data_IF_848031784754
#
_entry.id   IF_848031784754
#
_cell.length_a   1.000
_cell.length_b   1.000
_cell.length_c   1.000
_cell.angle_alpha   90.00
_cell.angle_beta   90.00
_cell.angle_gamma   90.00
#
_symmetry.space_group_name_H-M   'P 1'
#
loop_
_entity.id
_entity.type
_entity.pdbx_description
1 polymer ?
#
# COMPACT_ATOMS: atom_id res chain seq x y z
N UNK A 1 -5.94 -14.54 11.73
CA UNK A 1 -7.60 -15.27 11.57
C UNK A 1 -8.48 -14.79 10.48
N UNK A 2 -7.80 -13.90 9.53
CA UNK A 2 -8.70 -14.15 8.07
C UNK A 2 -7.91 -14.63 6.84
N UNK A 3 -6.70 -15.05 6.61
CA UNK A 3 -5.99 -15.19 6.34
C UNK A 3 -6.66 -17.20 6.14
N UNK A 4 -7.29 -17.85 6.46
CA UNK A 4 -7.64 -18.97 6.26
C UNK A 4 -8.83 -19.06 5.52
N UNK A 5 -9.49 -17.95 5.45
CA UNK A 5 -10.61 -17.69 4.72
C UNK A 5 -10.18 -16.71 3.31
N UNK A 6 -9.21 -16.03 3.37
CA UNK A 6 -9.19 -15.45 2.10
C UNK A 6 -7.62 -15.72 1.47
N UNK A 7 -7.01 -16.51 1.85
CA UNK A 7 -5.41 -17.25 1.34
C UNK A 7 -4.62 -15.48 1.04
N UNK A 8 -5.31 -14.59 2.09
CA UNK A 8 -4.28 -13.45 1.77
C UNK A 8 -3.81 -13.15 2.98
N UNK A 9 -2.44 -13.67 3.34
CA UNK A 9 -1.23 -12.96 4.20
C UNK A 9 -1.44 -11.76 4.87
N UNK A 10 -1.88 -11.50 5.92
CA UNK A 10 -2.25 -10.37 7.27
C UNK A 10 -0.60 -9.55 7.02
N UNK A 11 -0.39 -8.45 6.84
CA UNK A 11 0.46 -7.33 7.44
C UNK A 11 0.25 -6.71 8.91
N UNK A 12 1.08 -6.23 9.67
CA UNK A 12 1.53 -5.84 10.95
C UNK A 12 2.41 -4.99 10.42
N UNK A 13 2.12 -3.46 10.27
CA UNK A 13 2.70 -2.28 10.29
C UNK A 13 2.90 -1.94 11.70
N UNK A 14 4.28 -1.50 11.56
CA UNK A 14 4.54 -0.51 13.25
C UNK A 14 3.65 1.22 12.94
N UNK A 15 3.68 1.37 14.36
CA UNK A 15 2.61 2.54 14.21
C UNK A 15 3.64 3.79 13.83
N UNK A 16 5.30 4.09 13.67
CA UNK A 16 6.13 4.88 13.22
C UNK A 16 5.63 4.84 11.99
N UNK A 17 5.72 3.38 10.82
CA UNK A 17 5.43 3.62 9.91
C UNK A 17 4.49 4.09 8.90
N UNK A 18 3.07 3.92 10.05
CA UNK A 18 1.87 4.41 9.76
C UNK A 18 1.67 6.00 9.87
N UNK A 19 1.98 5.99 10.47
CA UNK A 19 1.83 7.98 10.74
C UNK A 19 2.88 8.10 9.55
N UNK A 20 3.97 7.93 9.17
CA UNK A 20 4.97 8.27 8.01
C UNK A 20 3.73 8.49 7.06
N UNK A 21 3.56 7.11 6.61
CA UNK A 21 2.42 6.69 5.13
C UNK A 21 1.68 7.25 5.24
N UNK A 22 0.55 7.51 6.21
CA UNK A 22 -0.57 9.13 6.38
C UNK A 22 -0.15 10.04 6.15
N UNK A 23 0.91 10.53 6.85
CA UNK A 23 1.04 12.02 6.55
C UNK A 23 1.99 12.16 5.31
N UNK A 24 2.94 11.23 4.83
CA UNK A 24 3.05 11.44 2.88
C UNK A 24 1.53 11.67 2.85
N UNK A 25 0.61 11.15 2.44
CA UNK A 25 -0.90 10.84 1.62
C UNK A 25 -1.26 12.00 2.47
N UNK A 26 -1.12 12.69 3.11
CA UNK A 26 -1.79 14.30 3.79
C UNK A 26 -1.07 15.27 3.30
N UNK A 27 0.29 14.74 2.80
CA UNK A 27 0.98 15.90 2.39
C UNK A 27 0.93 16.42 0.81
N UNK A 28 0.27 15.08 0.42
CA UNK A 28 0.49 15.40 -1.15
C UNK A 28 1.55 14.54 -2.36
N UNK A 29 2.44 13.98 -1.13
CA UNK A 29 3.74 13.22 -2.14
C UNK A 29 3.52 12.19 -2.53
N UNK A 30 2.19 11.63 -2.29
CA UNK A 30 1.88 10.29 -3.00
C UNK A 30 0.74 10.43 -4.06
N UNK A 31 0.24 11.49 -4.40
CA UNK A 31 -0.39 12.55 -5.43
C UNK A 31 -0.65 11.51 -7.15
N UNK A 32 0.61 10.88 -7.21
CA UNK A 32 1.12 10.64 -8.68
C UNK A 32 0.83 9.09 -8.70
N UNK A 33 0.46 8.88 -7.28
CA UNK A 33 0.47 6.74 -7.26
C UNK A 33 -0.99 6.90 -7.42
N UNK A 34 -1.43 5.77 -8.61
CA UNK A 34 -2.88 5.38 -8.54
C UNK A 34 -3.66 4.74 -7.38
N UNK A 35 -4.86 5.20 -6.85
CA UNK A 35 -5.66 4.86 -5.80
C UNK A 35 -5.81 3.28 -5.61
N UNK A 36 -5.45 2.53 -6.76
CA UNK A 36 -5.93 1.15 -6.40
C UNK A 36 -4.59 0.24 -5.88
N UNK A 37 -3.67 0.69 -5.98
CA UNK A 37 -2.27 0.80 -5.68
C UNK A 37 -2.46 0.24 -3.94
N UNK A 38 -2.89 1.21 -3.44
CA UNK A 38 -3.35 1.74 -1.80
C UNK A 38 -4.47 0.57 -1.53
N UNK A 39 -4.73 -0.36 -2.05
CA UNK A 39 -5.80 -1.33 -1.87
C UNK A 39 -5.55 -3.04 -1.56
N UNK A 40 -5.16 -3.51 -0.39
CA UNK A 40 -5.14 -4.51 0.49
C UNK A 40 -3.53 -4.28 1.09
N UNK A 41 -3.15 -3.22 1.16
CA UNK A 41 -1.51 -3.16 1.87
C UNK A 41 -0.95 -2.94 3.35
N UNK A 42 -0.31 -3.68 3.53
CA UNK A 42 0.22 -3.17 4.82
C UNK A 42 1.01 -1.51 4.57
N UNK A 43 2.14 -1.80 4.72
CA UNK A 43 2.93 -0.22 4.58
C UNK A 43 2.99 0.19 3.27
N UNK A 44 3.49 1.72 2.98
CA UNK A 44 3.99 2.05 1.77
C UNK A 44 5.49 1.19 0.92
N UNK A 45 5.71 0.53 1.72
CA UNK A 45 6.51 -0.09 0.59
C UNK A 45 5.70 -1.05 -0.24
N UNK A 46 4.47 -1.61 0.22
CA UNK A 46 3.82 -2.88 -0.20
C UNK A 46 2.87 -1.73 -1.55
N UNK A 47 2.68 -0.63 -1.11
CA UNK A 47 1.72 0.64 -2.24
C UNK A 47 2.62 0.77 -3.39
N UNK A 48 4.12 1.17 -3.03
CA UNK A 48 4.84 1.31 -4.23
C UNK A 48 5.41 -0.20 -5.17
N UNK A 49 5.49 -1.35 -4.86
CA UNK A 49 5.66 -2.47 -4.91
C UNK A 49 4.19 -2.71 -6.09
N UNK A 50 2.68 -2.32 -5.49
CA UNK A 50 1.76 -2.40 -6.23
C UNK A 50 1.62 -1.52 -7.43
N UNK A 51 2.24 -0.07 -7.16
CA UNK A 51 2.36 0.94 -8.12
C UNK A 51 2.91 0.57 -9.32
N UNK A 52 4.47 -0.18 -8.98
CA UNK A 52 4.83 -0.67 -10.25
C UNK A 52 4.53 -1.91 -10.66
N UNK A 53 4.03 -2.58 -10.26
CA UNK A 53 3.29 -3.81 -11.31
C UNK A 53 2.21 -2.85 -11.94
N UNK A 54 0.77 -2.05 -11.56
CA UNK A 54 -0.10 -1.61 -12.17
C UNK A 54 0.54 -0.94 -13.28
N UNK A 55 1.87 -0.03 -12.99
CA UNK A 55 2.48 0.90 -14.08
C UNK A 55 2.91 -0.33 -15.33
N UNK A 56 3.23 -1.47 -15.16
CA UNK A 56 3.98 -2.50 -16.01
C UNK A 56 2.67 -3.23 -16.70
N UNK A 57 1.24 -3.22 -16.07
CA UNK A 57 0.12 -3.68 -16.96
C UNK A 57 -0.53 -2.43 -17.10
N UNK A 58 -0.47 -1.85 -17.58
CA UNK A 58 -1.03 -0.74 -18.45
C UNK A 58 -0.09 -0.40 -19.80
N UNK A 59 1.08 -0.65 -19.95
CA UNK A 59 1.80 -0.58 -20.76
C UNK A 59 1.41 -1.43 -21.84
#
# INVERSE_FOLDING_TARGET
>A
MAEKFTGVKGSTVPLKDTIEGFSAIANGDLDHVAEQAFFNVGGLDMVMANWDRIQKETK
#
